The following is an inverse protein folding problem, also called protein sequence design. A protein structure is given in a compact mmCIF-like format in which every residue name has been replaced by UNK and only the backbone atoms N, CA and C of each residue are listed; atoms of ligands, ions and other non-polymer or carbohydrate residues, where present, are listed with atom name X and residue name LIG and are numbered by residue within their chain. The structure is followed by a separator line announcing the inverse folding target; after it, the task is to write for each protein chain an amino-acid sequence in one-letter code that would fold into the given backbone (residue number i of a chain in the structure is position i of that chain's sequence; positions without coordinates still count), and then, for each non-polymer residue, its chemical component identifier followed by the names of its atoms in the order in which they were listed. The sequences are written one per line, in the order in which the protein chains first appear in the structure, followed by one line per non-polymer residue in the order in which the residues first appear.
data_IF_295692340273
#
_entry.id   IF_295692340273
#
_cell.length_a   1.000
_cell.length_b   1.000
_cell.length_c   1.000
_cell.angle_alpha   90.00
_cell.angle_beta   90.00
_cell.angle_gamma   90.00
#
_symmetry.space_group_name_H-M   'P 1'
#
loop_
_entity.id
_entity.type
_entity.pdbx_description
1 polymer ?
#
# COMPACT_ATOMS: atom_id res chain seq x y z
N UNK A 1 4.48 6.50 17.14
CA UNK A 1 4.94 7.83 16.83
C UNK A 1 5.85 9.00 17.74
N UNK A 2 6.34 8.12 19.08
CA UNK A 2 7.12 8.73 19.90
C UNK A 2 8.99 8.01 19.29
N UNK A 3 9.01 6.75 19.29
CA UNK A 3 10.23 6.60 18.25
C UNK A 3 10.67 7.05 17.07
N UNK A 4 9.86 7.70 16.35
CA UNK A 4 9.69 8.51 15.24
C UNK A 4 10.49 9.51 15.62
N UNK A 5 9.57 10.28 16.39
CA UNK A 5 9.81 11.36 17.27
C UNK A 5 11.54 11.40 17.97
N UNK A 6 12.05 10.69 18.39
CA UNK A 6 13.52 10.42 19.31
C UNK A 6 14.58 10.00 18.09
N UNK A 7 14.36 9.53 17.02
CA UNK A 7 15.25 9.22 16.31
C UNK A 7 14.48 9.20 15.00
N UNK A 8 13.78 9.49 14.85
CA UNK A 8 13.16 10.16 12.67
C UNK A 8 13.28 8.63 12.12
N UNK A 9 13.34 9.02 10.26
CA UNK A 9 13.15 7.59 9.93
C UNK A 9 14.46 7.46 9.30
N UNK A 10 15.30 6.43 8.63
CA UNK A 10 16.27 6.37 8.70
C UNK A 10 16.57 6.56 7.23
N UNK A 11 18.14 6.75 6.58
CA UNK A 11 18.04 7.15 5.03
C UNK A 11 17.59 5.72 4.15
N UNK A 12 17.77 4.58 4.59
CA UNK A 12 16.82 3.45 3.49
C UNK A 12 15.58 3.41 3.34
N UNK A 13 14.76 3.83 4.73
CA UNK A 13 13.60 4.10 4.52
C UNK A 13 12.66 5.31 4.25
N UNK A 14 13.62 6.25 4.02
CA UNK A 14 13.74 7.84 3.23
C UNK A 14 13.52 7.63 1.76
N UNK A 15 14.77 6.87 1.28
CA UNK A 15 15.17 6.32 -0.24
C UNK A 15 14.00 5.74 -0.55
N UNK A 16 13.59 4.44 -0.33
CA UNK A 16 12.65 3.62 -0.87
C UNK A 16 11.13 4.60 -0.85
N UNK A 17 10.78 5.28 0.25
CA UNK A 17 9.85 6.50 0.02
C UNK A 17 9.79 7.38 -1.07
N UNK A 18 11.28 7.63 -1.46
CA UNK A 18 11.57 8.50 -2.30
C UNK A 18 11.28 8.15 -3.95
N UNK A 19 11.69 6.64 -3.69
CA UNK A 19 11.69 6.47 -5.16
C UNK A 19 10.31 5.76 -5.80
N UNK A 20 9.62 5.61 -4.42
CA UNK A 20 7.98 5.16 -4.84
C UNK A 20 7.29 6.45 -5.29
N UNK A 21 7.51 7.57 -4.46
CA UNK A 21 6.78 8.85 -4.93
C UNK A 21 7.25 9.26 -6.28
N UNK A 22 8.72 9.13 -6.54
CA UNK A 22 8.73 9.39 -8.21
C UNK A 22 8.62 8.77 -8.70
N UNK A 23 8.75 7.19 -8.83
CA UNK A 23 7.72 6.16 -9.71
C UNK A 23 6.10 6.51 -10.14
N UNK A 24 5.93 7.09 -8.91
CA UNK A 24 4.25 7.43 -9.05
C UNK A 24 4.22 8.41 -9.48
N UNK A 25 5.21 9.66 -9.97
CA UNK A 25 4.71 10.47 -11.04
C UNK A 25 5.40 10.29 -12.35
N UNK A 26 5.98 9.33 -12.45
CA UNK A 26 7.14 8.42 -13.54
C UNK A 26 5.35 7.96 -14.33
N UNK A 27 5.24 7.13 -13.74
CA UNK A 27 3.58 6.08 -14.00
C UNK A 27 2.56 7.41 -14.78
N UNK A 28 2.03 8.18 -13.63
CA UNK A 28 1.61 9.60 -13.99
C UNK A 28 1.55 10.05 -15.31
N UNK A 29 3.00 10.78 -15.15
CA UNK A 29 3.62 11.00 -16.88
C UNK A 29 3.54 10.37 -18.14
N UNK A 30 3.95 9.11 -17.68
CA UNK A 30 3.83 7.76 -19.07
C UNK A 30 2.50 7.94 -19.32
N UNK A 31 1.48 7.72 -18.53
CA UNK A 31 0.15 6.96 -19.30
C UNK A 31 -0.77 8.74 -19.16
N UNK A 32 -0.43 9.72 -19.29
CA UNK A 32 -0.44 10.83 -18.89
C UNK A 32 -2.21 11.44 -20.32
N UNK A 33 -1.88 10.42 -21.49
CA UNK A 33 -3.02 10.71 -22.37
C UNK A 33 -3.45 9.70 -22.00
N UNK A 34 -3.53 8.43 -21.34
CA UNK A 34 -4.94 7.19 -21.10
C UNK A 34 -5.51 7.87 -19.39
N UNK A 35 -5.40 8.64 -19.01
CA UNK A 35 -5.60 9.54 -17.50
C UNK A 35 -7.02 9.74 -17.50
N UNK A 36 -8.04 9.25 -16.67
CA UNK A 36 -9.77 9.19 -16.40
C UNK A 36 -10.45 10.73 -16.59
N UNK A 37 -11.55 11.24 -17.00
CA UNK A 37 -11.88 12.39 -16.87
C UNK A 37 -12.36 12.53 -15.24
N UNK A 38 -12.77 11.37 -14.70
CA UNK A 38 -12.90 11.92 -13.10
C UNK A 38 -11.92 12.19 -12.29
N UNK A 39 -10.29 11.84 -12.72
CA UNK A 39 -9.30 12.74 -11.93
C UNK A 39 -9.35 13.98 -12.17
N UNK A 40 -9.09 14.60 -13.59
CA UNK A 40 -9.43 16.50 -14.12
C UNK A 40 -10.38 16.74 -13.31
N UNK A 41 -11.69 16.11 -13.02
CA UNK A 41 -13.00 17.03 -12.37
C UNK A 41 -12.53 16.82 -10.85
N UNK A 42 -11.62 16.08 -10.65
CA UNK A 42 -11.55 16.18 -8.92
C UNK A 42 -10.84 17.44 -8.93
N UNK A 43 -9.41 17.71 -9.70
CA UNK A 43 -8.41 18.37 -10.01
C UNK A 43 -9.14 19.95 -9.52
N UNK A 44 -9.88 19.85 -11.15
CA UNK A 44 -10.75 21.32 -11.05
C UNK A 44 -11.45 21.94 -9.60
N UNK A 45 -11.99 20.79 -9.29
CA UNK A 45 -13.11 20.80 -7.75
C UNK A 45 -12.06 21.19 -6.85
N UNK A 46 -10.88 20.64 -6.51
CA UNK A 46 -10.16 20.91 -5.61
C UNK A 46 -9.30 22.72 -5.69
N UNK A 47 -9.18 22.78 -7.13
CA UNK A 47 -8.99 24.10 -7.28
C UNK A 47 -9.50 25.28 -7.04
N UNK A 48 -11.05 25.18 -7.51
CA UNK A 48 -12.23 25.92 -7.24
C UNK A 48 -11.62 26.03 -5.47
N UNK A 49 -11.65 25.35 -4.60
CA UNK A 49 -12.47 25.36 -3.14
C UNK A 49 -11.44 25.64 -2.61
N UNK A 50 -9.84 25.01 -2.99
CA UNK A 50 -8.76 25.70 -2.26
C UNK A 50 -8.21 26.81 -2.80
N UNK A 51 -8.35 27.09 -3.62
CA UNK A 51 -7.47 27.98 -4.83
C UNK A 51 -6.27 27.40 -4.84
N UNK A 52 -6.18 26.10 -5.29
CA UNK A 52 -4.98 25.29 -5.60
C UNK A 52 -4.72 25.11 -7.02
N UNK A 53 -3.22 25.30 -7.55
CA UNK A 53 -3.11 25.22 -8.75
C UNK A 53 -3.43 24.44 -9.64
N UNK A 54 -3.32 23.93 -11.04
CA UNK A 54 -3.72 23.19 -11.76
C UNK A 54 -2.97 22.70 -12.84
N UNK A 55 -1.05 22.53 -12.00
CA UNK A 55 -0.04 22.76 -13.72
C UNK A 55 0.10 21.58 -14.09
N UNK A 56 -0.56 20.37 -13.82
CA UNK A 56 -0.59 18.97 -14.92
C UNK A 56 0.54 18.27 -14.75
N UNK A 57 0.58 17.09 -15.24
CA UNK A 57 1.55 15.96 -14.47
C UNK A 57 2.91 15.99 -15.38
N UNK A 58 2.74 17.04 -16.40
CA UNK A 58 4.35 16.74 -16.82
C UNK A 58 5.00 17.86 -16.26
N UNK A 59 4.50 18.97 -15.42
CA UNK A 59 4.77 20.10 -14.90
C UNK A 59 5.18 19.52 -13.23
N UNK A 60 4.28 18.56 -12.65
CA UNK A 60 4.54 18.02 -11.25
C UNK A 60 5.82 17.15 -11.65
N UNK A 61 5.85 15.63 -12.56
CA UNK A 61 7.04 14.96 -12.87
C UNK A 61 8.63 15.67 -13.03
N UNK A 62 8.49 17.11 -13.93
CA UNK A 62 9.60 17.33 -13.77
C UNK A 62 10.35 18.15 -12.53
N UNK A 63 8.96 18.78 -11.92
CA UNK A 63 9.30 19.60 -10.69
C UNK A 63 9.68 18.80 -9.46
N UNK A 64 9.41 17.24 -9.10
CA UNK A 64 9.82 16.29 -8.45
C UNK A 64 10.71 15.82 -8.40
N UNK A 65 10.96 15.27 -9.94
CA UNK A 65 12.53 15.24 -9.80
C UNK A 65 13.54 15.98 -9.93
N UNK A 66 13.50 17.39 -9.67
CA UNK A 66 14.25 18.37 -9.55
C UNK A 66 14.34 18.73 -7.80
N UNK A 67 13.17 18.50 -7.82
CA UNK A 67 13.25 18.97 -6.04
C UNK A 67 13.34 17.74 -4.65
N UNK A 68 12.53 16.79 -5.44
CA UNK A 68 12.68 15.54 -4.04
C UNK A 68 14.42 14.86 -4.10
N UNK A 69 15.67 14.75 -4.95
CA UNK A 69 16.70 14.56 -4.74
C UNK A 69 17.61 15.55 -3.90
N UNK A 70 16.90 16.43 -3.82
CA UNK A 70 17.69 17.80 -2.95
C UNK A 70 17.08 17.82 -1.27
N UNK A 71 15.82 17.29 -1.06
CA UNK A 71 15.23 17.06 0.10
C UNK A 71 16.79 15.86 1.00
N UNK A 72 16.84 16.14 2.38
CA UNK A 72 18.06 15.23 2.65
C UNK A 72 16.97 14.58 3.74
N UNK A 73 16.96 13.56 4.26
CA UNK A 73 16.30 12.71 5.48
C UNK A 73 16.42 13.85 6.65
N UNK A 74 17.54 14.17 6.99
CA UNK A 74 17.60 15.02 8.12
C UNK A 74 16.46 16.39 8.06
N UNK A 75 15.96 16.78 6.93
CA UNK A 75 14.71 17.90 6.82
C UNK A 75 13.72 17.58 6.92
N UNK A 76 13.35 15.81 6.84
CA UNK A 76 12.11 15.27 7.25
C UNK A 76 12.07 15.01 8.47
N UNK A 77 13.31 14.42 8.83
CA UNK A 77 13.17 13.97 10.28
C UNK A 77 13.08 15.22 11.27
N UNK A 78 13.55 16.60 11.12
CA UNK A 78 13.17 18.09 11.79
C UNK A 78 11.75 18.43 11.43
N UNK A 79 11.61 18.30 10.32
CA UNK A 79 9.92 18.79 10.24
C UNK A 79 8.95 17.33 11.35
N UNK A 80 9.10 16.21 11.38
CA UNK A 80 8.41 15.28 11.63
C UNK A 80 8.42 15.95 13.87
N UNK A 81 9.70 15.89 14.10
CA UNK A 81 10.17 16.39 15.37
C UNK A 81 9.00 18.03 15.75
N UNK A 82 8.83 18.85 14.74
CA UNK A 82 7.90 19.92 15.07
C UNK A 82 6.59 19.31 15.08
N UNK A 83 6.37 18.83 14.03
CA UNK A 83 4.91 18.04 13.91
C UNK A 83 4.43 17.34 15.22
N UNK A 84 5.50 16.27 15.53
CA UNK A 84 4.76 15.39 16.91
C UNK A 84 5.56 16.04 17.91
N UNK A 85 4.43 17.01 18.51
CA UNK A 85 4.95 18.10 19.64
C UNK A 85 4.16 17.65 20.71
N UNK A 86 4.71 17.95 21.85
CA UNK A 86 3.73 17.89 23.29
C UNK A 86 2.73 18.90 23.75
N UNK A 87 2.36 19.44 22.43
CA UNK A 87 1.21 20.29 22.68
C UNK A 87 0.16 20.17 22.00
N UNK A 88 -1.15 20.68 21.53
CA UNK A 88 -1.91 20.60 20.27
C UNK A 88 -2.48 19.20 20.54
N UNK A 89 -2.26 18.40 21.51
CA UNK A 89 -2.86 16.77 21.06
C UNK A 89 -4.48 16.69 21.35
N UNK A 90 -4.62 15.96 20.73
CA UNK A 90 -6.25 15.20 20.88
C UNK A 90 -6.16 13.61 20.79
N UNK A 91 -6.53 13.69 22.34
CA UNK A 91 -6.73 11.26 22.97
C UNK A 91 -8.58 11.43 22.75
N UNK A 92 -8.70 10.30 21.26
CA UNK A 92 -9.79 9.66 21.63
C UNK A 92 -9.62 8.54 21.99
N UNK A 93 -11.10 7.87 22.46
CA UNK A 93 -10.89 6.60 22.85
C UNK A 93 -12.56 5.56 22.17
N UNK A 94 -12.13 4.77 21.31
CA UNK A 94 -13.90 4.65 21.13
C UNK A 94 -13.44 2.98 21.48
N UNK A 95 -14.99 3.10 21.81
CA UNK A 95 -15.26 1.70 22.14
C UNK A 95 -17.03 1.72 21.83
N UNK A 96 -17.24 -0.31 22.14
CA UNK A 96 -18.92 -0.49 22.30
C UNK A 96 -19.16 0.00 23.50
N UNK A 97 -20.31 0.11 23.40
CA UNK A 97 -21.68 0.67 24.54
C UNK A 97 -21.80 -1.13 24.98
N UNK A 98 -21.36 -1.42 26.23
CA UNK A 98 -21.48 -2.54 26.58
C UNK A 98 -21.64 -2.59 28.00
N UNK A 99 -22.27 -3.13 28.78
CA UNK A 99 -22.19 -2.75 30.24
C UNK A 99 -20.90 -3.38 30.94
N UNK A 100 -20.83 -3.02 32.17
CA UNK A 100 -19.21 -3.43 32.19
C UNK A 100 -18.02 -2.87 31.82
N UNK A 101 -18.27 -2.62 30.48
CA UNK A 101 -16.80 -2.11 30.19
C UNK A 101 -16.63 -0.75 30.87
N UNK A 102 -14.87 -0.57 31.20
CA UNK A 102 -14.51 0.43 31.82
C UNK A 102 -13.66 1.21 30.89
N UNK A 103 -14.22 1.92 30.71
CA UNK A 103 -13.10 3.62 30.04
C UNK A 103 -12.08 3.85 30.29
N UNK A 104 -10.90 4.15 30.12
CA UNK A 104 -9.41 4.98 30.72
C UNK A 104 -10.03 6.30 30.74
N UNK A 105 -9.60 6.80 32.28
CA UNK A 105 -9.79 7.99 32.40
C UNK A 105 -8.65 9.29 31.64
N UNK A 106 -9.00 10.48 31.99
CA UNK A 106 -8.28 11.21 31.88
C UNK A 106 -6.78 11.34 31.87
N UNK A 107 -6.80 11.47 33.21
CA UNK A 107 -5.66 11.10 34.10
C UNK A 107 -4.44 9.69 33.62
N UNK A 108 -5.54 8.70 33.41
CA UNK A 108 -4.89 7.29 32.48
C UNK A 108 -4.01 7.55 31.49
N UNK A 109 -4.93 8.35 30.47
CA UNK A 109 -4.32 8.41 29.16
C UNK A 109 -3.60 9.29 29.19
N UNK A 110 -3.22 10.64 29.98
CA UNK A 110 -2.45 10.74 30.40
C UNK A 110 -0.92 10.44 30.48
N UNK A 111 -1.29 9.57 31.63
CA UNK A 111 -0.35 9.08 32.22
C UNK A 111 0.61 7.92 31.41
N UNK A 112 -0.34 7.27 30.64
CA UNK A 112 -0.29 6.38 29.57
C UNK A 112 0.91 7.05 28.40
N UNK A 113 0.47 8.42 27.94
CA UNK A 113 1.56 8.77 27.05
C UNK A 113 3.02 9.21 27.55
N UNK A 114 2.52 9.89 28.97
CA UNK A 114 4.36 10.46 30.01
C UNK A 114 5.33 9.41 30.12
N UNK A 115 4.58 8.12 30.42
CA UNK A 115 4.71 6.61 30.37
C UNK A 115 5.81 5.97 29.23
N UNK A 116 5.42 6.42 28.08
CA UNK A 116 6.18 6.36 27.08
C UNK A 116 7.48 7.11 26.81
N UNK A 117 6.96 8.29 26.99
CA UNK A 117 7.73 9.46 27.22
C UNK A 117 9.18 9.42 28.04
N UNK A 118 8.59 8.43 28.81
CA UNK A 118 9.88 7.77 29.88
C UNK A 118 10.97 6.78 29.73
N UNK A 119 9.87 5.95 29.25
CA UNK A 119 10.75 4.60 28.92
C UNK A 119 11.76 4.53 27.82
N UNK A 120 12.91 3.90 28.12
CA UNK A 120 13.93 3.26 27.61
C UNK A 120 13.53 2.64 25.65
N UNK A 121 13.27 3.62 24.90
CA UNK A 121 13.30 3.26 23.29
C UNK A 121 13.91 3.14 22.23
N UNK A 122 14.46 2.23 22.41
CA UNK A 122 15.24 1.75 20.89
C UNK A 122 15.48 2.25 19.50
N UNK A 123 16.57 3.03 18.78
CA UNK A 123 16.21 3.36 17.78
C UNK A 123 15.66 2.14 16.66
N UNK A 124 14.29 2.52 15.35
CA UNK A 124 13.87 1.78 14.61
C UNK A 124 15.46 0.90 13.95
N UNK A 125 15.58 -0.72 13.81
CA UNK A 125 16.70 -0.98 12.97
C UNK A 125 15.69 -2.22 11.59
N UNK A 126 16.18 -1.95 10.24
CA UNK A 126 15.36 -2.77 9.10
C UNK A 126 15.86 -3.24 9.06
N UNK A 127 14.93 -4.68 9.16
CA UNK A 127 15.40 -5.98 8.69
C UNK A 127 15.20 -6.13 7.33
N UNK A 128 16.13 -5.80 6.47
CA UNK A 128 16.68 -5.84 5.15
C UNK A 128 16.63 -6.83 4.45
N UNK A 129 16.03 -7.88 3.41
CA UNK A 129 16.17 -9.27 3.05
C UNK A 129 15.74 -8.99 1.47
N UNK A 130 17.14 -9.00 0.86
CA UNK A 130 17.73 -9.49 -0.15
C UNK A 130 17.17 -10.95 -1.04
N UNK A 131 16.82 -11.54 -0.29
CA UNK A 131 16.22 -12.65 -0.71
C UNK A 131 15.36 -13.03 -2.22
N UNK A 132 15.28 -13.60 -3.00
CA UNK A 132 14.20 -13.80 -4.19
C UNK A 132 12.89 -13.91 -3.94
N UNK A 133 11.60 -13.54 -4.11
CA UNK A 133 10.64 -13.95 -3.35
C UNK A 133 10.19 -15.78 -3.60
N UNK A 134 10.60 -16.38 -4.68
CA UNK A 134 10.62 -17.83 -5.48
C UNK A 134 12.16 -17.61 -5.84
N UNK A 135 12.87 -18.34 -4.39
CA UNK A 135 14.30 -18.93 -4.43
C UNK A 135 14.32 -19.68 -5.61
N UNK A 136 13.44 -21.16 -5.81
CA UNK A 136 13.25 -22.05 -6.70
C UNK A 136 12.20 -21.78 -7.34
N UNK A 137 12.13 -21.49 -8.66
CA UNK A 137 11.25 -21.38 -10.01
C UNK A 137 10.47 -22.71 -9.94
N UNK A 138 9.11 -22.60 -9.87
CA UNK A 138 8.46 -23.63 -10.22
C UNK A 138 8.76 -24.86 -11.83
N UNK A 139 8.78 -26.19 -11.54
CA UNK A 139 9.21 -26.66 -13.04
C UNK A 139 8.06 -26.09 -14.19
N UNK A 140 8.65 -26.00 -15.18
CA UNK A 140 7.47 -25.21 -16.28
C UNK A 140 6.74 -25.78 -16.72
N UNK A 141 5.72 -25.57 -16.59
CA UNK A 141 3.95 -26.43 -16.69
C UNK A 141 4.21 -26.54 -18.47
N UNK A 142 2.84 -27.12 -19.04
CA UNK A 142 2.26 -27.08 -20.70
C UNK A 142 1.59 -26.50 -20.95
N UNK A 143 1.15 -25.65 -22.17
CA UNK A 143 -0.17 -25.33 -22.86
C UNK A 143 -0.69 -26.69 -23.30
N UNK A 144 -1.80 -26.82 -22.81
CA UNK A 144 -2.53 -28.18 -23.41
C UNK A 144 -3.22 -27.72 -24.71
N UNK A 145 -4.29 -26.57 -24.57
CA UNK A 145 -4.97 -25.85 -25.93
C UNK A 145 -4.48 -24.52 -25.78
N UNK A 146 -4.86 -23.49 -26.81
CA UNK A 146 -5.24 -22.00 -27.20
C UNK A 146 -6.04 -21.81 -27.75
N UNK A 147 -7.07 -21.16 -27.72
CA UNK A 147 -8.08 -20.51 -28.18
C UNK A 147 -8.58 -19.34 -28.37
N UNK A 148 -8.42 -18.81 -29.80
CA UNK A 148 -9.30 -16.71 -29.64
C UNK A 148 -10.68 -17.15 -29.26
N UNK A 149 -10.39 -15.50 -28.49
CA UNK A 149 -11.83 -15.41 -28.16
C UNK A 149 -11.97 -14.38 -28.61
N UNK A 150 -13.20 -14.00 -29.94
CA UNK A 150 -13.31 -12.62 -30.58
C UNK A 150 -14.10 -11.84 -30.07
N UNK A 151 -15.21 -12.27 -29.37
CA UNK A 151 -15.62 -11.44 -28.17
C UNK A 151 -15.27 -10.83 -27.71
N UNK A 152 -13.95 -11.37 -26.66
CA UNK A 152 -13.07 -9.89 -25.66
C UNK A 152 -11.80 -9.53 -26.74
N UNK A 153 -11.78 -10.32 -27.61
CA UNK A 153 -10.33 -10.07 -28.53
C UNK A 153 -9.32 -10.28 -27.64
N UNK A 154 -9.05 -11.94 -27.05
CA UNK A 154 -8.44 -12.47 -26.08
C UNK A 154 -8.30 -13.93 -26.52
N UNK A 155 -6.86 -14.10 -26.14
CA UNK A 155 -6.41 -15.40 -26.26
C UNK A 155 -6.67 -16.10 -24.78
N UNK A 156 -7.12 -17.49 -24.88
CA UNK A 156 -7.68 -18.18 -24.03
C UNK A 156 -6.69 -19.33 -24.07
N UNK A 157 -5.56 -19.82 -22.49
CA UNK A 157 -5.13 -21.05 -22.41
C UNK A 157 -5.75 -21.80 -21.58
N UNK A 158 -5.87 -23.02 -22.05
CA UNK A 158 -6.27 -23.94 -21.23
C UNK A 158 -4.87 -24.46 -20.82
N UNK A 159 -4.51 -24.96 -19.34
CA UNK A 159 -2.64 -25.51 -18.59
C UNK A 159 -3.06 -26.83 -18.55
N UNK A 160 -1.81 -27.28 -18.32
CA UNK A 160 -2.40 -28.93 -18.12
C UNK A 160 -2.52 -29.56 -16.88
N UNK A 161 -2.68 -28.61 -15.83
CA UNK A 161 -3.26 -28.78 -14.91
C UNK A 161 -5.11 -27.87 -14.90
N UNK A 162 -5.61 -27.93 -15.80
CA UNK A 162 -7.19 -27.18 -15.81
C UNK A 162 -7.05 -25.85 -15.80
N UNK A 163 -6.07 -25.37 -15.30
CA UNK A 163 -6.40 -23.64 -15.28
C UNK A 163 -6.93 -22.83 -16.36
N UNK A 164 -7.44 -21.96 -16.56
CA UNK A 164 -7.77 -21.00 -17.36
C UNK A 164 -6.93 -19.81 -17.39
N UNK A 165 -6.38 -19.75 -18.47
CA UNK A 165 -5.62 -17.76 -18.41
C UNK A 165 -5.81 -17.11 -19.33
N UNK A 166 -6.85 -16.40 -19.31
CA UNK A 166 -7.01 -15.52 -20.34
C UNK A 166 -5.86 -13.78 -20.78
N UNK A 167 -5.63 -14.20 -21.87
CA UNK A 167 -4.78 -13.18 -22.15
C UNK A 167 -5.46 -11.94 -22.78
N UNK A 168 -5.49 -10.94 -22.36
CA UNK A 168 -6.14 -9.87 -23.47
C UNK A 168 -4.85 -8.97 -22.91
N UNK A 169 -4.73 -8.50 -24.52
CA UNK A 169 -3.59 -7.41 -24.38
C UNK A 169 -4.39 -5.88 -24.39
N UNK A 170 -4.40 -5.49 -23.92
CA UNK A 170 -5.04 -3.63 -23.83
C UNK A 170 -4.12 -2.37 -24.15
N UNK A 171 -4.39 -0.96 -23.99
CA UNK A 171 -3.68 -0.04 -24.62
C UNK A 171 -3.86 1.01 -23.82
N UNK A 172 -4.75 0.43 -22.19
CA UNK A 172 -5.22 1.45 -21.57
C UNK A 172 -4.06 2.11 -20.56
N UNK A 173 -2.91 1.37 -20.63
CA UNK A 173 -1.48 1.81 -19.63
C UNK A 173 -1.02 1.29 -20.09
N UNK A 174 0.87 2.01 -20.38
CA UNK A 174 2.21 1.46 -21.46
C UNK A 174 2.49 1.23 -20.42
N UNK A 175 2.27 0.87 -18.93
CA UNK A 175 3.93 -0.15 -18.03
C UNK A 175 2.88 -0.61 -17.21
N UNK A 176 1.65 -1.29 -17.69
CA UNK A 176 0.72 -2.56 -16.44
C UNK A 176 0.47 -3.38 -16.68
N UNK A 177 0.88 -4.74 -16.37
CA UNK A 177 0.34 -5.46 -16.44
C UNK A 177 -0.95 -6.06 -14.64
N UNK A 178 -2.03 -6.07 -15.36
CA UNK A 178 -3.08 -6.19 -14.43
C UNK A 178 -2.97 -7.63 -14.37
N UNK A 179 -3.08 -8.72 -13.16
CA UNK A 179 -3.75 -9.99 -13.48
C UNK A 179 -4.39 -10.15 -12.05
N UNK A 180 -5.31 -10.73 -12.86
CA UNK A 180 -6.82 -11.38 -11.25
C UNK A 180 -6.48 -12.97 -11.40
N UNK A 181 -6.82 -13.34 -10.12
CA UNK A 181 -6.68 -14.83 -9.81
C UNK A 181 -8.24 -14.92 -9.19
N UNK A 182 -9.39 -16.31 -9.93
CA UNK A 182 -10.31 -16.66 -9.10
C UNK A 182 -10.54 -18.12 -9.01
N UNK A 183 -10.89 -18.56 -8.25
CA UNK A 183 -11.41 -19.67 -8.39
C UNK A 183 -12.52 -20.31 -7.76
N UNK A 184 -13.96 -21.42 -8.83
CA UNK A 184 -14.55 -21.49 -8.67
C UNK A 184 -15.30 -22.19 -6.89
N UNK A 185 -16.47 -21.91 -6.45
CA UNK A 185 -16.63 -21.98 -5.18
C UNK A 185 -16.86 -21.03 -3.94
N UNK A 186 -14.98 -20.32 -4.15
CA UNK A 186 -14.80 -19.14 -3.19
C UNK A 186 -15.50 -19.88 -1.30
N UNK A 187 -15.79 -19.60 -0.59
CA UNK A 187 -15.29 -20.16 0.88
C UNK A 187 -16.97 -20.64 1.39
N UNK A 188 -18.15 -20.67 0.08
CA UNK A 188 -19.50 -21.89 0.30
C UNK A 188 -18.93 -22.64 0.16
N UNK A 189 -17.99 -23.89 0.20
CA UNK A 189 -17.18 -24.59 0.38
C UNK A 189 -16.87 -25.14 1.69
N UNK A 190 -16.67 -24.19 2.57
CA UNK A 190 -16.48 -24.72 3.66
C UNK A 190 -17.64 -23.64 4.33
N UNK A 191 -18.34 -23.20 4.55
CA UNK A 191 -18.93 -22.42 5.08
C UNK A 191 -20.33 -22.88 5.82
N UNK A 192 -20.43 -24.27 5.54
CA UNK A 192 -21.15 -25.42 5.91
C UNK A 192 -20.33 -25.92 7.21
N UNK A 193 -19.30 -25.45 7.30
CA UNK A 193 -18.77 -26.42 7.99
C UNK A 193 -18.33 -25.42 9.71
N UNK A 194 -17.77 -24.01 8.66
CA UNK A 194 -16.96 -23.45 9.49
C UNK A 194 -17.25 -22.08 8.93
N UNK A 195 -18.52 -21.09 8.70
CA UNK A 195 -19.61 -19.97 8.56
C UNK A 195 -18.41 -18.46 8.64
N UNK A 196 -17.83 -19.11 10.30
CA UNK A 196 -17.27 -17.37 10.55
C UNK A 196 -15.16 -17.66 10.07
N UNK A 197 -14.69 -18.73 10.00
CA UNK A 197 -13.26 -18.63 10.12
C UNK A 197 -13.24 -18.65 8.48
N UNK A 198 -14.35 -19.19 7.42
CA UNK A 198 -14.59 -19.36 5.70
C UNK A 198 -14.57 -17.35 5.48
N UNK A 199 -15.33 -17.02 6.07
CA UNK A 199 -15.65 -15.18 5.70
C UNK A 199 -14.33 -14.54 6.35
N UNK A 200 -13.62 -15.11 7.07
CA UNK A 200 -12.69 -13.95 7.63
C UNK A 200 -11.12 -15.01 6.95
N UNK A 201 -10.85 -15.96 6.32
CA UNK A 201 -9.96 -16.67 5.49
C UNK A 201 -8.90 -15.59 4.87
N UNK A 202 -10.10 -14.50 4.05
CA UNK A 202 -9.21 -13.90 3.06
C UNK A 202 -8.79 -12.83 3.08
N UNK A 203 -9.03 -12.26 4.50
CA UNK A 203 -8.54 -11.38 5.38
C UNK A 203 -7.50 -11.43 6.12
N UNK A 204 -7.49 -12.73 6.71
CA UNK A 204 -6.60 -13.04 7.53
C UNK A 204 -5.07 -13.76 6.40
N UNK A 205 -5.44 -13.81 5.16
CA UNK A 205 -4.26 -14.31 4.71
C UNK A 205 -3.44 -13.10 3.94
N UNK A 206 -4.31 -11.97 3.86
CA UNK A 206 -2.93 -10.33 3.20
C UNK A 206 -2.16 -10.05 4.24
N UNK A 207 -2.93 -10.32 6.21
CA UNK A 207 -2.31 -10.37 7.03
C UNK A 207 -0.77 -11.09 7.51
N UNK A 208 -0.91 -12.10 6.62
CA UNK A 208 0.63 -12.99 6.57
C UNK A 208 1.33 -12.42 5.37
N UNK A 209 2.94 -12.57 5.69
CA UNK A 209 3.70 -12.82 4.35
C UNK A 209 3.54 -13.56 3.23
N UNK A 210 4.22 -13.89 2.43
CA UNK A 210 4.57 -14.73 1.67
C UNK A 210 5.84 -14.98 1.33
N UNK A 211 6.24 -17.02 1.55
CA UNK A 211 7.41 -17.29 1.77
C UNK A 211 8.14 -17.12 3.47
N UNK A 212 9.33 -16.25 2.74
CA UNK A 212 10.17 -16.03 3.55
C UNK A 212 10.04 -14.57 4.23
N UNK A 213 9.14 -13.84 3.73
CA UNK A 213 8.74 -12.23 3.90
C UNK A 213 7.77 -11.84 4.91
N UNK A 214 7.84 -10.98 5.87
CA UNK A 214 6.71 -10.47 6.42
C UNK A 214 5.86 -9.51 5.60
N UNK A 215 4.51 -9.57 6.19
CA UNK A 215 3.51 -8.42 5.19
C UNK A 215 4.33 -7.07 5.45
N UNK A 216 5.81 -6.93 6.39
CA UNK A 216 6.00 -5.35 6.33
C UNK A 216 7.32 -5.42 5.59
N UNK A 217 7.60 -6.95 5.03
CA UNK A 217 8.81 -6.58 3.85
C UNK A 217 8.83 -7.24 2.52
N UNK A 218 7.32 -7.62 2.04
CA UNK A 218 6.84 -7.52 0.85
C UNK A 218 6.80 -6.30 -0.18
#
# INVERSE_FOLDING_TARGET
TERVRRFGFSASEYERARTNILKQYENGYNNRDKERNSRYSQEYVSSFINSEPIPGIEYEYNMMNMIAPNIPVEAINQTIAQLIGDKNMVISVSGPEKEGLVYPTEDELVAAINNVKSEKIEAYVEEVSNEPLIATPPTPGKIALVEKNEALDATVWTLQNGMKVILKTTDFKDDQIVMTGSSTGGYSQYAVQDPINARMMNNIITLGGVGNFSATHL
#
